data_IF_303801877079
#
_entry.id   IF_303801877079
#
_cell.length_a   1.000
_cell.length_b   1.000
_cell.length_c   1.000
_cell.angle_alpha   90.00
_cell.angle_beta   90.00
_cell.angle_gamma   90.00
#
_symmetry.space_group_name_H-M   'P 1'
#
loop_
_entity.id
_entity.type
_entity.pdbx_description
1 polymer ?
#
# COMPACT_ATOMS: atom_id res chain seq x y z
N UNK A 1 1.37 24.38 -9.36
CA UNK A 1 1.30 24.30 -8.07
C UNK A 1 3.02 25.08 -7.28
N UNK A 2 2.52 26.11 -6.78
CA UNK A 2 3.70 26.86 -6.14
C UNK A 2 4.23 25.79 -4.84
N UNK A 3 5.59 26.22 -4.78
CA UNK A 3 6.42 25.38 -3.53
C UNK A 3 6.19 25.47 -2.45
N UNK A 4 5.80 26.87 -1.72
CA UNK A 4 4.52 26.42 -0.58
C UNK A 4 3.75 26.32 -0.71
N UNK A 5 2.81 26.04 -1.84
CA UNK A 5 1.68 25.37 -1.80
C UNK A 5 1.40 23.65 -1.54
N UNK A 6 2.70 23.22 -2.24
CA UNK A 6 2.76 21.86 -2.62
C UNK A 6 3.93 21.56 -0.90
N UNK A 7 4.43 22.25 -0.11
CA UNK A 7 5.03 22.02 1.52
C UNK A 7 3.77 22.34 2.40
N UNK A 8 2.80 23.02 2.00
CA UNK A 8 1.49 23.14 2.84
C UNK A 8 0.43 22.13 2.57
N UNK A 9 0.65 21.59 1.88
CA UNK A 9 -0.10 20.04 1.21
C UNK A 9 0.34 19.21 1.39
N UNK A 10 2.04 18.92 1.74
CA UNK A 10 2.85 17.63 2.39
C UNK A 10 2.44 17.77 4.22
N UNK A 11 2.99 19.17 4.65
CA UNK A 11 2.47 18.98 5.99
C UNK A 11 0.66 18.72 6.15
N UNK A 12 0.18 19.27 5.46
CA UNK A 12 -1.82 18.84 5.83
C UNK A 12 -1.60 17.60 5.78
N UNK A 13 -1.26 16.69 4.71
CA UNK A 13 -1.26 15.07 4.07
C UNK A 13 -0.41 14.24 5.18
N UNK A 14 0.48 14.80 5.43
CA UNK A 14 1.41 14.24 7.41
C UNK A 14 0.59 14.23 8.09
N UNK A 15 -0.22 14.86 8.62
CA UNK A 15 -0.76 15.18 9.39
C UNK A 15 -2.02 14.64 9.91
N UNK A 16 -2.79 14.44 8.79
CA UNK A 16 -3.90 14.01 8.85
C UNK A 16 -3.66 12.53 8.37
N UNK A 17 -2.66 12.20 8.23
CA UNK A 17 -2.03 10.48 7.72
C UNK A 17 -2.01 10.33 9.01
N UNK A 18 -1.37 10.97 9.79
CA UNK A 18 -0.93 10.95 11.43
C UNK A 18 -2.17 10.69 12.73
N UNK A 19 -2.60 11.15 12.08
CA UNK A 19 -4.16 11.37 13.02
C UNK A 19 -5.28 10.10 12.43
N UNK A 20 -4.95 9.80 11.50
CA UNK A 20 -5.61 8.60 11.31
C UNK A 20 -5.50 7.62 11.77
N UNK A 21 -3.84 6.92 11.57
CA UNK A 21 -2.98 6.08 12.15
C UNK A 21 -2.88 6.17 13.67
N UNK A 22 -3.21 7.17 14.35
CA UNK A 22 -3.30 7.41 15.90
C UNK A 22 -4.84 6.97 16.55
N UNK A 23 -5.85 7.30 15.57
CA UNK A 23 -7.43 6.92 15.94
C UNK A 23 -7.42 5.35 15.45
N UNK A 24 -6.52 4.64 14.71
CA UNK A 24 -6.88 3.44 14.32
C UNK A 24 -6.61 2.75 15.24
N UNK A 25 -5.32 2.99 16.08
CA UNK A 25 -4.91 2.44 17.36
C UNK A 25 -4.80 2.25 18.82
N UNK A 26 -5.84 3.12 18.73
CA UNK A 26 -6.25 3.57 20.07
C UNK A 26 -7.11 2.32 20.88
N UNK A 27 -6.36 1.53 21.04
CA UNK A 27 -7.30 0.10 21.45
C UNK A 27 -6.54 -0.94 22.35
N UNK A 28 -6.11 -0.54 23.15
CA UNK A 28 -5.14 -0.46 24.76
C UNK A 28 -6.88 -0.81 25.36
N UNK A 29 -7.46 -0.34 25.59
CA UNK A 29 -8.75 -0.44 26.14
C UNK A 29 -9.82 -1.36 25.63
N UNK A 30 -10.10 -2.15 26.07
CA UNK A 30 -10.87 -3.37 25.49
C UNK A 30 -12.19 -3.20 25.13
N UNK A 31 -12.59 -1.97 26.08
CA UNK A 31 -14.22 -2.44 25.97
C UNK A 31 -14.35 -1.20 24.87
N UNK A 32 -13.53 -0.20 24.53
CA UNK A 32 -13.40 0.96 23.43
C UNK A 32 -13.34 0.27 21.76
N UNK A 33 -12.37 -1.26 21.77
CA UNK A 33 -12.26 -2.06 20.93
C UNK A 33 -13.36 -1.63 19.93
N UNK A 34 -14.54 -1.72 20.17
CA UNK A 34 -15.74 -1.60 19.55
C UNK A 34 -16.21 -0.36 18.58
N UNK A 35 -15.76 0.68 19.29
CA UNK A 35 -15.84 2.04 18.94
C UNK A 35 -14.62 2.86 18.10
N UNK A 36 -13.49 1.73 17.94
CA UNK A 36 -12.47 2.11 16.90
C UNK A 36 -12.39 2.50 15.63
N UNK A 37 -11.80 3.51 14.75
CA UNK A 37 -12.09 3.25 13.66
C UNK A 37 -11.22 2.97 12.70
N UNK A 38 -11.29 2.04 12.01
CA UNK A 38 -10.07 1.14 11.12
C UNK A 38 -9.77 2.36 10.06
N UNK A 39 -8.68 2.39 9.60
CA UNK A 39 -8.33 2.81 8.12
C UNK A 39 -9.13 1.98 7.51
N UNK A 40 -9.86 2.96 6.26
CA UNK A 40 -10.22 2.01 4.81
C UNK A 40 -8.81 2.11 3.90
N UNK A 41 -9.22 0.91 3.25
CA UNK A 41 -7.93 0.25 2.01
C UNK A 41 -7.86 1.53 1.11
N UNK A 42 -8.64 2.01 0.43
CA UNK A 42 -9.14 3.12 -0.40
C UNK A 42 -7.99 4.42 0.76
N UNK A 43 -8.18 4.79 1.13
CA UNK A 43 -7.79 6.24 2.23
C UNK A 43 -6.41 5.55 2.09
N UNK A 44 -5.70 4.22 2.66
CA UNK A 44 -4.52 4.22 2.64
C UNK A 44 -3.96 4.20 1.04
N UNK A 45 -4.18 3.85 0.23
CA UNK A 45 -3.99 3.42 -0.75
C UNK A 45 -3.76 5.33 -1.87
N UNK A 46 -4.87 6.05 -1.37
CA UNK A 46 -4.71 7.47 -2.04
C UNK A 46 -3.92 8.27 -1.50
N UNK A 47 -3.45 8.15 0.15
CA UNK A 47 -2.52 9.21 0.91
C UNK A 47 -1.31 8.27 0.59
N UNK A 48 -0.99 7.16 -0.20
CA UNK A 48 0.26 6.82 -0.17
C UNK A 48 0.54 7.43 -1.42
N UNK A 49 -0.18 7.29 -2.38
CA UNK A 49 0.10 7.50 -3.36
C UNK A 49 0.06 9.07 -3.64
N UNK A 50 -0.71 9.87 -2.38
CA UNK A 50 -0.80 11.02 -2.69
C UNK A 50 0.84 11.57 -1.80
N UNK A 51 1.30 11.64 -0.93
CA UNK A 51 2.80 11.30 -0.54
C UNK A 51 3.51 10.84 -1.14
N UNK A 52 3.89 9.95 -2.55
CA UNK A 52 4.89 9.94 -2.79
C UNK A 52 5.28 11.05 -4.05
N UNK A 53 3.95 11.76 -4.47
CA UNK A 53 4.19 12.80 -5.13
C UNK A 53 4.27 14.39 -4.37
N UNK A 54 4.65 14.17 -3.20
CA UNK A 54 4.51 14.88 -2.53
C UNK A 54 6.63 14.93 -2.17
N UNK A 55 7.35 13.67 -2.52
CA UNK A 55 8.67 13.48 -2.58
C UNK A 55 8.23 12.66 -0.84
N UNK A 56 7.73 12.10 -0.77
CA UNK A 56 7.42 11.16 0.85
C UNK A 56 7.27 9.72 1.12
N UNK A 57 8.55 9.35 -0.38
CA UNK A 57 8.41 8.30 -0.65
C UNK A 57 8.05 6.98 0.20
N UNK A 58 9.51 6.96 1.13
CA UNK A 58 9.41 6.12 2.34
C UNK A 58 8.53 5.59 2.66
N UNK A 59 8.06 6.73 3.71
CA UNK A 59 7.00 7.22 4.32
C UNK A 59 5.66 6.14 3.88
N UNK A 60 5.30 6.82 2.54
CA UNK A 60 4.14 6.78 1.69
C UNK A 60 4.18 4.70 1.51
N UNK A 61 5.35 4.05 0.96
CA UNK A 61 5.32 3.15 0.92
C UNK A 61 5.82 2.25 2.45
N UNK A 62 5.93 2.59 3.29
CA UNK A 62 5.70 1.71 4.54
C UNK A 62 4.26 1.95 5.52
N UNK A 63 3.47 2.85 4.30
CA UNK A 63 1.99 3.70 5.21
C UNK A 63 1.47 2.59 4.59
N UNK A 64 1.58 1.83 3.00
CA UNK A 64 0.88 0.95 2.02
C UNK A 64 0.96 -0.09 2.81
N UNK A 65 2.08 -0.66 3.24
CA UNK A 65 2.33 -2.19 3.72
C UNK A 65 1.66 -2.37 4.93
N UNK A 66 0.94 -1.04 5.49
CA UNK A 66 -0.63 -1.42 6.49
C UNK A 66 -1.13 -2.26 6.00
N UNK A 67 -1.82 -2.65 4.45
CA UNK A 67 -2.53 -3.13 3.37
C UNK A 67 -2.04 -4.52 3.28
N UNK A 68 -0.70 -4.82 3.64
CA UNK A 68 -0.40 -6.38 4.03
C UNK A 68 -0.06 -6.85 5.43
N UNK A 69 -0.25 -5.94 6.42
CA UNK A 69 -0.21 -6.19 7.56
C UNK A 69 -1.06 -7.31 8.27
N UNK A 70 -0.03 -8.31 8.74
CA UNK A 70 -1.73 -9.40 9.93
C UNK A 70 -2.28 -8.88 10.56
N UNK A 71 -2.32 -7.46 11.07
CA UNK A 71 -2.95 -6.71 12.10
C UNK A 71 -4.45 -6.41 11.02
N UNK A 72 -4.74 -7.00 10.24
CA UNK A 72 -6.48 -7.02 9.86
C UNK A 72 -6.95 -8.53 10.61
N UNK A 73 -6.33 -9.39 11.36
CA UNK A 73 -7.01 -10.03 12.02
C UNK A 73 -6.89 -9.94 13.78
N UNK A 74 -8.14 -10.40 14.06
CA UNK A 74 -7.96 -10.16 15.13
C UNK A 74 -8.83 -8.55 15.93
N UNK A 75 -8.79 -8.47 17.22
CA UNK A 75 -9.61 -7.32 18.31
C UNK A 75 -8.56 -5.83 17.85
N UNK A 76 -7.09 -6.16 17.58
CA UNK A 76 -6.44 -5.04 17.61
C UNK A 76 -6.61 -4.64 16.06
N UNK A 77 -7.03 -5.44 15.52
CA UNK A 77 -7.11 -4.59 13.91
C UNK A 77 -7.32 -3.66 13.38
N UNK A 78 -6.06 -2.73 12.97
CA UNK A 78 -5.96 -0.88 12.59
C UNK A 78 -6.82 -0.48 11.07
N UNK A 79 -6.92 -1.59 10.23
CA UNK A 79 -7.61 -1.67 9.04
C UNK A 79 -8.74 -2.63 8.88
N UNK A 80 -9.69 -1.85 8.29
CA UNK A 80 -10.77 -2.59 7.71
C UNK A 80 -10.67 -3.82 6.51
N UNK A 81 -11.17 -4.50 6.98
CA UNK A 81 -11.52 -5.53 5.95
C UNK A 81 -12.69 -5.83 5.01
N UNK A 82 -13.79 -4.92 5.07
CA UNK A 82 -14.93 -4.24 4.49
C UNK A 82 -14.89 -4.00 3.25
N UNK A 83 -13.85 -3.21 2.23
CA UNK A 83 -13.63 -3.12 1.38
C UNK A 83 -12.33 -3.11 1.12
N UNK A 84 -12.15 -3.52 -0.56
CA UNK A 84 -10.71 -3.88 -1.15
C UNK A 84 -10.16 -2.14 -1.40
N UNK A 85 -8.82 -1.71 -1.76
CA UNK A 85 -8.18 -0.29 -2.58
C UNK A 85 -8.51 -0.30 -4.05
N UNK A 86 -9.13 0.84 -4.07
CA UNK A 86 -9.17 0.57 -5.51
C UNK A 86 -7.85 0.43 -6.49
N UNK A 87 -7.97 -0.25 -7.48
CA UNK A 87 -7.13 -0.83 -8.46
C UNK A 87 -6.55 0.10 -9.19
N UNK A 88 -7.02 1.28 -9.62
CA UNK A 88 -6.56 1.95 -10.55
C UNK A 88 -5.46 3.41 -9.53
N UNK A 89 -5.76 3.25 -8.69
CA UNK A 89 -5.19 3.71 -7.55
C UNK A 89 -3.77 2.89 -7.57
N UNK A 90 -4.19 1.78 -7.03
CA UNK A 90 -2.96 0.48 -6.55
C UNK A 90 -2.09 0.43 -8.29
N UNK A 91 -2.30 0.28 -9.23
CA UNK A 91 -2.05 0.34 -10.95
C UNK A 91 -0.95 1.93 -10.85
N UNK A 92 -1.54 2.99 -10.51
CA UNK A 92 -0.67 4.22 -10.35
C UNK A 92 0.79 3.90 -9.51
N UNK A 93 0.21 3.37 -8.05
CA UNK A 93 1.57 2.99 -7.52
C UNK A 93 2.46 2.24 -7.91
N UNK A 94 2.09 0.80 -8.80
CA UNK A 94 3.16 -0.06 -9.45
C UNK A 94 3.14 0.47 -9.96
N UNK A 95 2.94 1.26 -11.19
CA UNK A 95 3.97 2.39 -11.96
C UNK A 95 4.84 3.19 -11.42
N UNK A 96 4.39 3.99 -10.57
CA UNK A 96 5.75 5.17 -10.02
C UNK A 96 6.66 3.95 -9.13
N UNK A 97 6.84 2.66 -8.63
CA UNK A 97 7.65 1.26 -8.05
C UNK A 97 8.26 1.07 -9.39
N UNK A 98 7.72 1.09 -10.68
CA UNK A 98 8.34 0.21 -12.17
C UNK A 98 9.01 1.41 -12.34
N UNK A 99 8.44 2.68 -12.54
CA UNK A 99 9.32 3.81 -12.73
C UNK A 99 11.00 4.07 -11.98
N UNK A 100 10.73 3.89 -11.07
CA UNK A 100 11.92 3.95 -10.03
C UNK A 100 12.84 2.59 -10.30
N UNK A 101 12.57 1.61 -11.08
CA UNK A 101 13.05 0.59 -10.95
C UNK A 101 12.90 -0.56 -9.54
N UNK A 102 12.21 -0.33 -9.25
CA UNK A 102 11.96 -0.67 -7.61
C UNK A 102 11.24 -1.63 -7.35
N UNK A 103 11.69 -3.10 -7.65
CA UNK A 103 11.31 -4.57 -7.89
C UNK A 103 10.82 -4.49 -6.11
N UNK A 104 11.37 -3.86 -5.14
CA UNK A 104 10.73 -4.04 -3.84
C UNK A 104 9.81 -3.52 -3.81
N UNK A 105 9.05 -2.38 -3.96
CA UNK A 105 8.04 -1.61 -4.18
C UNK A 105 6.99 -2.09 -5.07
N UNK A 106 7.40 -2.79 -6.26
CA UNK A 106 6.89 -2.87 -7.21
C UNK A 106 6.00 -4.41 -6.62
N UNK A 107 6.72 -5.14 -5.83
CA UNK A 107 6.29 -6.45 -5.06
C UNK A 107 5.53 -5.95 -3.91
N UNK A 108 5.32 -5.27 -3.29
CA UNK A 108 4.42 -4.84 -2.42
C UNK A 108 3.62 -4.80 -3.01
N UNK A 109 2.95 -3.36 -4.14
CA UNK A 109 1.72 -3.41 -4.81
C UNK A 109 1.13 -5.16 -5.38
N UNK A 110 2.11 -5.99 -5.91
CA UNK A 110 1.23 -7.46 -6.58
C UNK A 110 0.56 -8.30 -5.21
N UNK A 111 1.81 -8.20 -4.05
CA UNK A 111 1.26 -9.00 -3.06
C UNK A 111 -0.55 -8.03 -2.55
N UNK A 112 -0.14 -7.10 -2.40
CA UNK A 112 -1.84 -6.35 -1.74
C UNK A 112 -2.95 -7.32 -3.36
N UNK A 113 -2.25 -6.74 -4.49
CA UNK A 113 -3.54 -7.14 -6.08
C UNK A 113 -3.50 -8.31 -5.19
N UNK A 114 -2.56 -9.32 -5.23
CA UNK A 114 -3.29 -10.68 -5.09
C UNK A 114 -3.72 -10.89 -3.49
N UNK A 115 -3.71 -10.27 -2.62
CA UNK A 115 -4.38 -10.33 -1.29
C UNK A 115 -6.00 -9.93 -1.07
N UNK A 116 -6.29 -8.76 -1.58
CA UNK A 116 -7.60 -8.40 -2.43
C UNK A 116 -8.30 -8.76 -3.45
N UNK A 117 -7.21 -9.64 -4.63
CA UNK A 117 -7.69 -9.95 -5.33
C UNK A 117 -8.27 -9.43 -6.82
N UNK A 118 -7.02 -8.30 -6.86
CA UNK A 118 -7.74 -6.94 -7.66
C UNK A 118 -7.25 -7.19 -9.51
N UNK A 119 -5.76 -8.00 -9.14
CA UNK A 119 -5.43 -8.05 -10.78
C UNK A 119 -6.08 -9.79 -11.15
N UNK A 120 -6.71 -9.74 -12.18
CA UNK A 120 -7.31 -10.32 -13.17
C UNK A 120 -6.48 -12.08 -13.29
N UNK A 121 -4.96 -11.07 -13.29
CA UNK A 121 -3.70 -12.24 -14.03
C UNK A 121 -2.42 -11.80 -13.28
N UNK A 122 -1.87 -12.60 -12.42
CA UNK A 122 -0.67 -11.96 -11.56
C UNK A 122 0.29 -12.05 -12.29
N UNK A 123 0.48 -13.53 -13.56
CA UNK A 123 1.67 -13.35 -14.21
C UNK A 123 2.33 -12.27 -14.98
N UNK A 124 1.08 -11.24 -15.52
CA UNK A 124 0.93 -10.21 -16.53
C UNK A 124 1.84 -9.09 -15.48
N UNK A 125 1.35 -8.96 -13.98
CA UNK A 125 2.12 -8.17 -13.30
C UNK A 125 3.07 -8.54 -12.68
N UNK A 126 3.98 -9.80 -12.77
CA UNK A 126 5.01 -10.41 -12.63
C UNK A 126 6.07 -10.02 -13.76
N UNK A 127 5.54 -10.30 -15.19
CA UNK A 127 6.04 -9.76 -16.48
C UNK A 127 6.22 -8.30 -16.43
N UNK A 128 5.75 -7.85 -16.02
CA UNK A 128 5.82 -6.03 -15.86
C UNK A 128 6.77 -5.66 -14.95
N UNK A 129 7.25 -6.31 -14.14
CA UNK A 129 8.16 -6.06 -12.75
C UNK A 129 9.06 -6.66 -13.61
N UNK A 130 9.39 -7.80 -14.49
CA UNK A 130 10.24 -8.64 -14.82
C UNK A 130 11.32 -7.47 -15.76
N UNK A 131 10.00 -6.53 -16.43
CA UNK A 131 10.37 -6.50 -17.50
C UNK A 131 11.46 -4.79 -17.39
N UNK A 132 10.86 -4.20 -16.11
CA UNK A 132 11.23 -2.50 -15.58
C UNK A 132 12.40 -2.96 -14.63
N UNK A 133 12.04 -3.52 -13.92
CA UNK A 133 13.02 -4.20 -12.51
C UNK A 133 14.28 -5.11 -13.04
N UNK A 134 15.59 -4.57 -12.41
CA UNK A 134 16.91 -5.10 -12.64
C UNK A 134 16.30 -6.59 -11.63
N UNK A 135 15.83 -7.86 -12.04
CA UNK A 135 15.99 -8.18 -10.67
C UNK A 135 17.01 -9.67 -11.38
N UNK A 136 17.15 -10.46 -9.92
CA UNK A 136 17.98 -11.03 -10.07
C UNK A 136 17.49 -13.07 -10.61
N UNK A 137 17.80 -13.91 -11.06
CA UNK A 137 17.20 -15.45 -11.47
C UNK A 137 16.49 -15.42 -9.83
N UNK A 138 17.49 -15.32 -8.87
CA UNK A 138 16.12 -16.03 -7.93
C UNK A 138 15.03 -15.00 -7.20
N UNK A 139 15.04 -13.84 -7.86
CA UNK A 139 13.99 -12.60 -7.36
C UNK A 139 13.25 -13.02 -8.25
N UNK A 140 13.00 -12.85 -9.47
CA UNK A 140 12.37 -13.78 -10.53
C UNK A 140 11.26 -14.89 -10.15
N UNK A 141 12.22 -15.88 -9.47
CA UNK A 141 11.82 -17.39 -9.49
C UNK A 141 10.55 -17.29 -8.53
N UNK A 142 10.99 -16.23 -7.38
CA UNK A 142 10.17 -16.03 -6.34
C UNK A 142 8.87 -15.15 -6.54
N UNK A 143 8.83 -14.37 -7.70
CA UNK A 143 7.33 -14.28 -7.99
C UNK A 143 7.17 -14.84 -8.79
N UNK A 144 7.43 -15.37 -9.63
CA UNK A 144 6.72 -16.44 -10.79
C UNK A 144 6.10 -17.39 -9.59
N UNK A 145 6.90 -17.68 -8.95
CA UNK A 145 6.21 -18.82 -7.88
C UNK A 145 4.86 -17.95 -6.84
N UNK A 146 4.97 -16.64 -6.71
CA UNK A 146 4.10 -16.16 -6.09
C UNK A 146 2.85 -16.48 -6.44
N UNK A 147 2.68 -15.82 -7.91
CA UNK A 147 1.96 -15.92 -8.80
C UNK A 147 1.58 -17.12 -8.90
N UNK A 148 1.58 -18.25 -9.58
CA UNK A 148 1.29 -19.85 -9.50
C UNK A 148 0.68 -20.02 -8.66
N UNK A 149 0.92 -19.64 -7.26
CA UNK A 149 -0.06 -20.02 -5.78
C UNK A 149 -0.98 -19.32 -5.65
N UNK A 150 -0.97 -18.26 -6.14
CA UNK A 150 -2.33 -17.14 -5.71
C UNK A 150 -3.44 -17.28 -7.13
N UNK A 151 -3.18 -17.97 -8.11
CA UNK A 151 -3.64 -17.59 -9.02
C UNK A 151 -4.71 -19.38 -8.48
#
# INVERSE_FOLDING_TARGET
MTVEQKEELRDLVIKIVDIFVEISRFSEVKHLQKIQRKLEPDFIADMSLMMIKLDESERAWKFLSLLLDEAKQGETATVSNERSPNYEILDLLMQEALNEGNWYNASCCLQIMALYSLSKNLKLEVDRISKHCNLTSIQRKILENFADIRE
#
